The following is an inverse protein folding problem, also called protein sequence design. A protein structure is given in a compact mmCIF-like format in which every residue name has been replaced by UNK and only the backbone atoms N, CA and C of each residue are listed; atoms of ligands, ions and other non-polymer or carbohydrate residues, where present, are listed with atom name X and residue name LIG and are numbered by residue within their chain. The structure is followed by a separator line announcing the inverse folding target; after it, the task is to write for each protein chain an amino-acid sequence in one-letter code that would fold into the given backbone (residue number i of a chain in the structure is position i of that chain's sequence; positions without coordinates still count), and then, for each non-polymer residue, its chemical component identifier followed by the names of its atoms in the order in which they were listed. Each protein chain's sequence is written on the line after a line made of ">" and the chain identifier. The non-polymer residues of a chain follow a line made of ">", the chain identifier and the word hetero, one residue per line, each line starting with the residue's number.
data_IF_083866260976
#
_entry.id   IF_083866260976
#
_cell.length_a   1.000
_cell.length_b   1.000
_cell.length_c   1.000
_cell.angle_alpha   90.00
_cell.angle_beta   90.00
_cell.angle_gamma   90.00
#
_symmetry.space_group_name_H-M   'P 1'
#
loop_
_entity.id
_entity.type
_entity.pdbx_description
1 polymer ?
#
# COMPACT_ATOMS: atom_id res chain seq x y z
N UNK A 1 15.27 4.41 1.15
CA UNK A 1 14.82 3.29 1.60
C UNK A 1 14.18 2.38 0.66
N UNK A 2 13.29 3.09 -0.42
CA UNK A 2 12.56 2.51 -1.11
C UNK A 2 12.94 2.53 -2.57
N UNK A 3 13.63 2.75 -3.06
CA UNK A 3 14.42 3.17 -4.67
C UNK A 3 14.20 1.55 -5.46
N UNK A 4 14.26 0.64 -4.95
CA UNK A 4 14.06 -0.56 -5.58
C UNK A 4 12.61 -0.45 -5.83
N UNK A 5 11.59 -0.34 -5.07
CA UNK A 5 10.64 -0.22 -5.38
C UNK A 5 9.85 0.68 -6.07
N UNK A 6 10.29 1.88 -6.06
CA UNK A 6 9.92 2.86 -7.29
C UNK A 6 10.40 3.08 -8.26
N UNK A 7 11.55 2.65 -8.80
CA UNK A 7 12.22 2.02 -9.64
C UNK A 7 11.55 0.62 -10.74
N UNK A 8 11.41 -0.08 -9.86
CA UNK A 8 10.29 -1.25 -10.45
C UNK A 8 8.73 -1.05 -10.41
N UNK A 9 8.22 -0.13 -9.41
CA UNK A 9 6.79 -0.02 -9.54
C UNK A 9 6.58 1.74 -9.47
N UNK A 10 6.78 2.39 -10.51
CA UNK A 10 7.16 3.67 -10.08
C UNK A 10 5.33 4.53 -10.53
N UNK A 11 4.57 3.72 -10.78
CA UNK A 11 2.85 4.19 -11.27
C UNK A 11 2.08 2.94 -10.16
N UNK A 12 2.56 2.87 -9.07
CA UNK A 12 1.86 1.92 -7.95
C UNK A 12 0.77 3.35 -7.36
N UNK A 13 -0.60 3.10 -7.57
CA UNK A 13 -1.26 3.79 -6.95
C UNK A 13 -2.49 3.41 -6.15
N UNK A 14 -3.20 3.92 -5.05
CA UNK A 14 -4.09 3.10 -4.28
C UNK A 14 -5.34 3.64 -4.35
N UNK A 15 -6.64 2.62 -4.77
CA UNK A 15 -7.54 2.83 -5.38
C UNK A 15 -8.31 2.76 -4.70
N UNK A 16 -8.84 2.46 -3.41
CA UNK A 16 -9.71 2.29 -2.61
C UNK A 16 -9.20 2.86 -0.79
N UNK A 17 -10.03 3.11 0.08
CA UNK A 17 -9.59 3.39 1.17
C UNK A 17 -8.78 1.66 2.31
N UNK A 18 -7.86 2.17 2.78
CA UNK A 18 -7.44 1.26 3.43
C UNK A 18 -7.89 0.01 4.31
N UNK A 19 -8.48 -0.86 4.67
CA UNK A 19 -8.54 -1.57 5.88
C UNK A 19 -8.11 -1.91 7.10
N UNK A 20 -8.10 -1.30 7.87
CA UNK A 20 -7.28 -1.09 9.21
C UNK A 20 -7.05 -2.48 9.82
N UNK A 21 -6.26 -2.97 9.98
CA UNK A 21 -5.81 -4.34 10.99
C UNK A 21 -6.54 -3.87 12.50
N UNK A 22 -7.33 -4.75 12.83
CA UNK A 22 -8.60 -4.67 14.47
C UNK A 22 -7.35 -5.59 15.03
N UNK A 23 -6.31 -5.00 15.42
CA UNK A 23 -5.07 -4.78 16.92
C UNK A 23 -5.09 -4.13 17.69
N UNK A 24 -5.17 -4.20 19.28
CA UNK A 24 -4.97 -3.31 20.07
C UNK A 24 -3.41 -2.96 20.60
N UNK A 25 -2.50 -3.30 19.50
CA UNK A 25 -0.66 -3.10 19.54
C UNK A 25 -0.60 -2.40 18.36
N UNK A 26 -0.72 -3.32 17.44
CA UNK A 26 -0.21 -2.89 15.99
C UNK A 26 -1.46 -1.94 15.15
N UNK A 27 -0.60 -0.86 14.62
CA UNK A 27 -1.42 0.10 13.94
C UNK A 27 -1.11 -0.64 12.43
N UNK A 28 -1.73 -1.38 11.70
CA UNK A 28 -1.60 -1.81 10.65
C UNK A 28 -2.59 -1.68 9.24
N UNK A 29 -2.21 -2.06 8.65
CA UNK A 29 -3.64 -1.75 7.28
C UNK A 29 -3.21 -3.42 7.03
N UNK A 30 -4.62 -4.25 7.03
CA UNK A 30 -4.83 -5.50 6.51
C UNK A 30 -5.01 -5.44 5.23
N UNK A 31 -5.46 -4.53 4.21
CA UNK A 31 -5.67 -4.20 2.70
C UNK A 31 -5.31 -3.28 2.46
N UNK A 32 -4.76 -2.80 1.32
CA UNK A 32 -4.75 -2.00 0.49
C UNK A 32 -4.09 -2.56 -0.77
N UNK A 33 -5.84 -2.18 -1.49
CA UNK A 33 -5.82 -2.23 -3.08
C UNK A 33 -5.08 -1.24 -3.96
N UNK A 34 -4.28 -1.69 -4.74
CA UNK A 34 -3.61 -0.83 -5.47
C UNK A 34 -3.72 -1.22 -7.06
N UNK A 35 -3.25 -0.53 -8.00
CA UNK A 35 -3.57 -0.64 -9.13
C UNK A 35 -2.65 0.24 -10.00
N UNK A 36 -1.44 -0.28 -11.29
CA UNK A 36 -0.90 0.83 -11.99
C UNK A 36 -1.31 1.26 -12.90
N UNK A 37 -0.56 2.96 -12.84
CA UNK A 37 -0.98 3.90 -13.57
C UNK A 37 -0.68 3.39 -14.88
N UNK A 38 -0.32 3.04 -15.74
CA UNK A 38 0.22 2.65 -17.16
C UNK A 38 1.29 3.17 -17.39
#
# INVERSE_FOLDING_TARGET
>A
MFDELRRQMPDVVVTEEPARLLSQFIHGIKRLPVAWSR
#
